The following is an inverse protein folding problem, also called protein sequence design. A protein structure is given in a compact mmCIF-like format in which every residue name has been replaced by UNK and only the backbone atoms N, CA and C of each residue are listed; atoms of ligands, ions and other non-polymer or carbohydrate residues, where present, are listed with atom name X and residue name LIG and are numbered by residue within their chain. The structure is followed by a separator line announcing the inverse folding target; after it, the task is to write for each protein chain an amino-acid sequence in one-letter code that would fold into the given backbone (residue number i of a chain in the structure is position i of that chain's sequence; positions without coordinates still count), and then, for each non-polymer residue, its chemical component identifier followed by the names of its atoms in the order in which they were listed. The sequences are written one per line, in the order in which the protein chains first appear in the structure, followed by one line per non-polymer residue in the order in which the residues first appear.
data_IF_389819105467
#
_entry.id   IF_389819105467
#
_cell.length_a   1.000
_cell.length_b   1.000
_cell.length_c   1.000
_cell.angle_alpha   90.00
_cell.angle_beta   90.00
_cell.angle_gamma   90.00
#
_symmetry.space_group_name_H-M   'P 1'
#
loop_
_entity.id
_entity.type
_entity.pdbx_description
1 polymer ?
#
# COMPACT_ATOMS: atom_id res chain seq x y z
N UNK A 1 -19.45 -18.46 1.93
CA UNK A 1 -19.61 -18.65 0.37
C UNK A 1 -18.97 -17.31 -0.67
N UNK A 2 -18.66 -16.66 -0.19
CA UNK A 2 -17.68 -15.25 -1.25
C UNK A 2 -16.05 -15.24 -0.51
N UNK A 3 -15.67 -15.36 0.69
CA UNK A 3 -14.78 -15.23 0.68
C UNK A 3 -13.29 -16.15 0.29
N UNK A 4 -13.93 -17.64 0.02
CA UNK A 4 -13.63 -18.71 -0.68
C UNK A 4 -13.20 -17.99 -2.26
N UNK A 5 -13.81 -17.57 -3.18
CA UNK A 5 -13.48 -17.15 -4.40
C UNK A 5 -13.13 -16.41 -4.53
N UNK A 6 -11.84 -15.58 -3.44
CA UNK A 6 -11.04 -14.61 -3.90
C UNK A 6 -10.21 -15.24 -3.51
N UNK A 7 -8.93 -15.21 -4.28
CA UNK A 7 -7.35 -16.12 -3.99
C UNK A 7 -6.39 -15.38 -3.30
N UNK A 8 -6.95 -13.57 -2.79
CA UNK A 8 -5.74 -12.68 -2.11
C UNK A 8 -6.36 -11.44 -2.43
N UNK A 9 -6.32 -10.71 -1.07
CA UNK A 9 -6.48 -9.06 -0.63
C UNK A 9 -5.20 -8.54 -1.01
N UNK A 10 -4.38 -7.33 -2.10
CA UNK A 10 -3.79 -6.90 -1.97
C UNK A 10 -3.89 -5.36 -1.54
N UNK A 11 -3.80 -4.95 -0.68
CA UNK A 11 -4.27 -3.60 0.19
C UNK A 11 -3.34 -2.50 0.89
N UNK A 12 -3.23 -1.65 0.11
CA UNK A 12 -2.81 -0.17 0.55
C UNK A 12 -3.31 0.36 1.76
N UNK A 13 -2.76 0.55 2.67
CA UNK A 13 -3.31 0.84 4.56
C UNK A 13 -2.87 0.27 5.29
N UNK A 14 -3.00 1.12 5.90
CA UNK A 14 -2.52 0.74 7.96
C UNK A 14 -1.35 1.23 7.79
N UNK A 15 -0.40 0.85 9.30
CA UNK A 15 0.53 1.42 9.88
C UNK A 15 0.71 0.41 10.94
N UNK A 16 1.40 -0.59 10.70
CA UNK A 16 1.56 -1.79 11.74
C UNK A 16 2.84 -1.38 13.20
N UNK A 17 4.04 -1.46 12.01
CA UNK A 17 5.58 -1.17 13.14
C UNK A 17 5.83 0.29 12.94
N UNK A 18 4.98 1.58 12.54
CA UNK A 18 5.19 2.44 12.17
C UNK A 18 3.87 3.12 12.67
N UNK A 19 4.29 4.80 12.58
CA UNK A 19 3.20 5.87 13.01
C UNK A 19 2.33 5.93 11.60
N UNK A 20 1.19 6.35 12.18
CA UNK A 20 0.29 6.79 10.70
C UNK A 20 0.37 7.85 9.94
N UNK A 21 -0.38 8.22 9.58
CA UNK A 21 -0.40 9.56 8.75
C UNK A 21 -1.75 10.51 9.19
N UNK A 22 -2.36 9.80 9.92
CA UNK A 22 -3.95 10.71 10.70
C UNK A 22 -4.08 10.08 12.17
N UNK A 23 -4.99 10.84 12.23
CA UNK A 23 -6.13 10.81 13.76
C UNK A 23 -4.91 11.72 14.84
N UNK A 24 -5.55 11.62 15.90
CA UNK A 24 -4.75 11.97 16.95
C UNK A 24 -2.88 11.29 17.48
N UNK A 25 -1.80 11.86 17.41
CA UNK A 25 -0.60 11.22 17.86
C UNK A 25 -0.08 10.23 16.61
N UNK A 26 -1.01 10.88 15.15
CA UNK A 26 -0.26 9.70 14.21
C UNK A 26 -0.71 8.57 14.11
N UNK A 27 -1.71 7.57 14.77
CA UNK A 27 -2.08 6.63 15.01
C UNK A 27 -2.43 6.01 14.66
N UNK A 28 -3.22 6.12 13.37
CA UNK A 28 -3.60 5.48 12.05
C UNK A 28 -3.09 5.86 10.76
N UNK A 29 -3.23 4.99 9.73
CA UNK A 29 -3.69 5.26 8.50
C UNK A 29 -4.77 6.22 8.11
N UNK A 30 -4.92 6.43 6.75
CA UNK A 30 -5.92 7.25 6.35
C UNK A 30 -7.17 6.38 5.82
N UNK A 31 -7.06 5.34 4.93
CA UNK A 31 -8.04 4.79 4.67
C UNK A 31 -8.15 3.64 5.71
N UNK A 32 -7.83 2.97 6.82
CA UNK A 32 -7.95 2.39 7.71
C UNK A 32 -9.05 3.42 8.91
N UNK A 33 -8.49 4.47 9.05
CA UNK A 33 -8.98 5.42 9.65
C UNK A 33 -10.31 6.20 9.00
N UNK A 34 -10.88 5.99 7.71
CA UNK A 34 -12.07 6.24 7.15
C UNK A 34 -13.01 5.92 7.26
N UNK A 35 -12.77 4.38 7.49
CA UNK A 35 -13.99 3.15 7.62
C UNK A 35 -13.29 1.86 8.74
N UNK A 36 -12.97 2.54 9.85
CA UNK A 36 -12.21 0.98 10.53
C UNK A 36 -12.99 0.01 10.68
N UNK A 37 -14.54 0.21 10.68
CA UNK A 37 -15.19 -0.81 10.99
C UNK A 37 -15.17 -1.82 9.75
N UNK A 38 -15.32 -1.48 8.23
CA UNK A 38 -14.83 -2.26 7.25
C UNK A 38 -14.02 -2.67 7.02
N UNK A 39 -12.74 -2.07 7.57
CA UNK A 39 -11.04 -2.67 8.08
C UNK A 39 -10.97 -3.50 8.50
N UNK A 40 -11.83 -3.66 9.73
CA UNK A 40 -12.12 -4.83 10.97
C UNK A 40 -12.50 -5.81 10.04
N UNK A 41 -13.90 -6.00 9.25
CA UNK A 41 -14.66 -6.82 8.77
C UNK A 41 -13.64 -7.18 7.45
N UNK A 42 -12.80 -6.76 6.82
CA UNK A 42 -11.83 -7.39 5.78
C UNK A 42 -10.59 -7.99 6.63
N UNK A 43 -9.75 -7.29 7.74
CA UNK A 43 -8.50 -8.12 8.47
C UNK A 43 -9.45 -9.00 9.01
N UNK A 44 -10.43 -9.09 9.42
CA UNK A 44 -10.83 -10.87 10.36
C UNK A 44 -11.70 -11.48 9.56
N UNK A 45 -11.67 -11.19 7.82
CA UNK A 45 -12.30 -12.53 6.90
C UNK A 45 -11.27 -13.95 7.01
N UNK A 46 -11.16 -15.01 5.90
CA UNK A 46 -10.68 -16.34 6.19
C UNK A 46 -10.01 -15.68 4.76
N UNK A 47 -9.92 -14.58 3.97
CA UNK A 47 -8.70 -14.45 2.47
C UNK A 47 -7.73 -14.02 3.21
N UNK A 48 -6.81 -14.46 2.34
CA UNK A 48 -5.14 -14.22 2.50
C UNK A 48 -5.09 -12.79 2.19
N UNK A 49 -4.83 -11.87 3.14
CA UNK A 49 -4.24 -10.59 2.78
C UNK A 49 -2.53 -10.39 2.77
N UNK A 50 -2.06 -9.47 1.87
CA UNK A 50 -1.02 -8.65 1.82
C UNK A 50 -1.17 -7.05 2.35
N UNK A 51 -0.92 -6.64 3.21
CA UNK A 51 -1.09 -5.30 3.75
C UNK A 51 0.40 -4.86 3.17
N UNK A 52 -0.18 -3.90 1.91
CA UNK A 52 0.83 -3.19 1.98
C UNK A 52 0.71 -1.58 2.88
N UNK A 53 1.30 -1.57 4.29
CA UNK A 53 1.15 -0.89 4.80
C UNK A 53 2.10 0.79 5.16
N UNK A 54 2.07 1.54 5.44
CA UNK A 54 2.76 2.66 5.83
C UNK A 54 4.40 1.98 6.03
N UNK A 55 4.22 0.86 6.54
CA UNK A 55 5.87 -0.23 7.12
C UNK A 55 6.65 0.60 5.56
N UNK A 56 6.42 -0.35 4.75
CA UNK A 56 6.72 -0.10 3.43
C UNK A 56 6.18 0.76 2.79
N UNK A 57 5.60 1.68 2.14
CA UNK A 57 5.17 2.73 1.55
C UNK A 57 6.63 3.53 1.91
N UNK A 58 6.94 3.97 3.31
CA UNK A 58 7.75 5.10 3.37
C UNK A 58 9.10 4.46 3.22
N UNK A 59 9.38 3.29 2.54
CA UNK A 59 11.24 2.74 1.72
C UNK A 59 10.75 3.48 0.14
N UNK A 60 9.73 3.67 -0.45
CA UNK A 60 9.97 4.55 -1.28
C UNK A 60 9.69 5.89 -1.98
N UNK A 61 10.51 6.62 -0.89
CA UNK A 61 9.73 8.01 -0.72
C UNK A 61 10.10 8.73 -2.11
N UNK A 62 9.08 9.34 -2.55
CA UNK A 62 9.26 10.20 -4.12
C UNK A 62 10.17 11.25 -3.50
N UNK A 63 11.53 11.16 -4.33
CA UNK A 63 12.55 12.24 -4.49
C UNK A 63 12.48 13.12 -5.48
N UNK A 64 11.45 14.21 -5.38
CA UNK A 64 11.84 15.61 -6.01
C UNK A 64 13.01 16.01 -7.07
N UNK A 65 14.40 15.34 -6.63
CA UNK A 65 14.99 15.38 -7.10
C UNK A 65 15.60 14.38 -7.95
N UNK A 66 15.21 13.24 -7.77
CA UNK A 66 15.16 11.82 -8.71
C UNK A 66 14.68 12.78 -9.85
N UNK A 67 15.27 13.07 -10.92
CA UNK A 67 14.72 12.98 -12.43
C UNK A 67 14.20 11.47 -12.81
N UNK A 68 12.96 11.34 -12.36
CA UNK A 68 12.35 10.46 -13.05
C UNK A 68 12.18 10.87 -14.57
N UNK A 69 12.30 9.94 -14.96
CA UNK A 69 12.45 10.33 -17.27
C UNK A 69 11.42 10.05 -17.20
N UNK A 70 10.04 10.60 -17.09
CA UNK A 70 9.14 10.58 -17.60
C UNK A 70 8.68 10.83 -18.82
N UNK A 71 8.46 9.77 -19.80
CA UNK A 71 8.63 10.44 -21.32
C UNK A 71 7.59 11.41 -21.39
N UNK A 72 7.58 11.98 -23.05
CA UNK A 72 6.78 12.94 -23.61
C UNK A 72 5.79 12.09 -24.12
N UNK A 73 4.85 11.21 -23.66
CA UNK A 73 4.17 10.40 -24.39
C UNK A 73 2.40 10.69 -23.33
N UNK A 74 1.38 10.55 -23.88
CA UNK A 74 0.33 10.63 -23.10
C UNK A 74 -0.01 10.46 -21.70
N UNK A 75 0.80 9.08 -21.57
CA UNK A 75 0.59 8.42 -20.47
C UNK A 75 1.59 9.61 -19.35
N UNK A 76 3.12 9.78 -19.73
CA UNK A 76 3.87 10.41 -19.00
C UNK A 76 3.08 11.82 -19.21
N UNK A 77 2.75 12.52 -19.74
CA UNK A 77 1.69 13.64 -19.78
C UNK A 77 0.99 13.95 -18.42
N UNK A 78 0.27 12.78 -18.14
CA UNK A 78 -0.63 12.33 -16.85
C UNK A 78 0.13 12.25 -15.63
N UNK A 79 1.16 11.41 -15.67
CA UNK A 79 2.03 10.78 -14.59
C UNK A 79 2.74 12.99 -13.93
N UNK A 80 3.55 13.56 -14.89
CA UNK A 80 3.37 14.58 -15.00
C UNK A 80 2.80 15.68 -14.20
N UNK A 81 1.39 15.69 -14.55
CA UNK A 81 0.57 15.97 -14.33
C UNK A 81 -0.55 15.71 -12.56
N UNK A 82 -0.51 14.73 -12.33
CA UNK A 82 -0.42 14.21 -11.19
C UNK A 82 0.60 14.42 -9.90
N UNK A 83 1.87 14.03 -10.22
CA UNK A 83 3.28 15.11 -9.51
C UNK A 83 3.42 16.22 -9.56
N UNK A 84 3.40 16.82 -10.36
CA UNK A 84 3.66 18.19 -10.62
C UNK A 84 2.56 18.98 -9.81
N UNK A 85 1.27 18.48 -9.79
CA UNK A 85 0.28 19.24 -9.09
C UNK A 85 -0.33 18.34 -7.86
N UNK A 86 0.44 17.45 -7.08
CA UNK A 86 0.20 16.92 -6.13
C UNK A 86 1.81 17.68 -5.03
N UNK A 87 2.71 18.07 -5.19
CA UNK A 87 3.71 18.50 -4.90
C UNK A 87 3.72 18.69 -2.68
N UNK A 88 2.33 18.89 -2.23
CA UNK A 88 2.50 18.98 -0.71
C UNK A 88 1.98 17.58 -0.29
N UNK A 89 1.03 16.54 -1.16
CA UNK A 89 0.56 15.51 -0.57
C UNK A 89 1.23 14.46 -1.37
N UNK A 90 2.04 14.62 -2.31
CA UNK A 90 3.10 12.77 -2.79
C UNK A 90 4.71 13.23 -2.16
N UNK A 91 4.11 12.59 -1.26
CA UNK A 91 5.59 12.45 -0.78
C UNK A 91 6.25 10.94 -0.81
N UNK A 92 5.09 9.71 -0.84
CA UNK A 92 5.51 8.77 -1.22
C UNK A 92 4.68 8.08 -2.32
N UNK A 93 4.88 6.69 -2.52
CA UNK A 93 4.57 5.78 -3.55
C UNK A 93 3.26 5.07 -3.22
N UNK A 94 2.70 5.59 -2.31
CA UNK A 94 1.45 4.42 -1.78
C UNK A 94 0.61 3.28 -2.46
N UNK A 95 -0.38 4.08 -3.18
CA UNK A 95 -1.16 3.19 -4.18
C UNK A 95 -0.41 2.49 -5.58
N UNK A 96 0.71 3.15 -5.73
CA UNK A 96 1.46 2.91 -7.02
C UNK A 96 2.20 1.56 -6.21
N UNK A 97 2.96 1.75 -5.37
CA UNK A 97 3.52 0.19 -4.65
C UNK A 97 2.54 -0.55 -4.40
N UNK A 98 0.85 -0.58 -4.13
CA UNK A 98 0.61 -1.72 -4.09
C UNK A 98 0.26 -2.25 -5.62
N UNK A 99 -0.20 -1.72 -6.34
CA UNK A 99 0.01 -2.42 -7.97
C UNK A 99 1.11 -2.61 -7.84
N UNK A 100 2.09 -2.05 -7.91
CA UNK A 100 3.27 -2.86 -8.53
C UNK A 100 3.88 -4.12 -7.89
N UNK A 101 3.37 -4.36 -6.55
CA UNK A 101 3.31 -5.40 -5.67
C UNK A 101 2.24 -6.71 -6.46
N UNK A 102 1.25 -6.67 -7.16
CA UNK A 102 0.19 -7.01 -8.22
C UNK A 102 1.00 -7.62 -9.24
N UNK A 103 1.59 -6.62 -10.12
CA UNK A 103 2.34 -7.15 -11.40
C UNK A 103 3.47 -8.07 -11.08
N UNK A 104 4.38 -7.43 -9.85
CA UNK A 104 5.41 -8.37 -9.61
C UNK A 104 5.98 -8.53 -8.32
N UNK A 105 5.35 -9.45 -7.78
CA UNK A 105 5.56 -9.78 -6.30
C UNK A 105 6.70 -9.62 -5.78
N UNK A 106 7.85 -10.16 -6.45
CA UNK A 106 9.55 -9.35 -6.30
C UNK A 106 10.00 -8.36 -5.75
N UNK A 107 8.77 -7.35 -6.03
CA UNK A 107 9.39 -5.92 -5.51
C UNK A 107 8.90 -6.02 -3.71
N UNK A 108 8.64 -6.75 -3.19
CA UNK A 108 8.07 -6.92 -1.56
C UNK A 108 8.56 -7.98 -1.60
N UNK A 109 8.95 -7.99 0.08
CA UNK A 109 9.23 -9.01 0.58
C UNK A 109 7.78 -8.79 1.84
N UNK A 110 7.87 -9.90 2.46
CA UNK A 110 6.49 -9.80 3.70
C UNK A 110 6.57 -10.11 4.78
N UNK A 111 6.40 -10.44 6.08
CA UNK A 111 6.23 -10.60 6.72
C UNK A 111 5.69 -12.18 6.88
N UNK A 112 5.38 -13.60 7.63
CA UNK A 112 5.14 -14.65 8.21
C UNK A 112 3.67 -14.47 8.06
N UNK A 113 2.75 -14.83 7.85
CA UNK A 113 1.06 -15.07 8.30
C UNK A 113 0.93 -14.28 10.08
N UNK A 114 -0.04 -13.17 10.17
CA UNK A 114 -0.14 -12.67 11.38
C UNK A 114 -1.46 -12.56 11.43
N UNK A 115 -1.93 -12.65 12.85
CA UNK A 115 -3.24 -12.20 12.94
C UNK A 115 -3.44 -10.70 13.16
N UNK A 116 -3.80 -9.90 13.13
CA UNK A 116 -4.35 -8.48 13.30
C UNK A 116 -5.88 -8.05 13.75
N UNK A 117 -5.78 -6.80 14.46
CA UNK A 117 -7.16 -6.57 14.83
C UNK A 117 -7.09 -4.65 14.46
N UNK A 118 -8.10 -4.09 14.32
CA UNK A 118 -8.53 -2.80 14.01
C UNK A 118 -9.24 -2.23 15.11
N UNK A 119 -8.77 -1.62 15.68
CA UNK A 119 -9.45 -0.59 16.77
C UNK A 119 -10.30 0.53 15.92
N UNK A 120 -11.40 0.36 16.42
CA UNK A 120 -12.40 0.68 15.19
C UNK A 120 -13.29 2.23 16.14
N UNK A 121 -13.19 2.17 17.47
CA UNK A 121 -13.23 3.55 18.16
C UNK A 121 -12.27 4.13 19.18
N UNK A 122 -12.62 5.55 19.64
CA UNK A 122 -11.63 5.83 20.54
C UNK A 122 -10.52 7.00 19.52
N UNK A 123 -9.46 7.33 20.64
CA UNK A 123 -8.28 8.19 19.95
C UNK A 123 -7.75 7.36 18.93
N UNK A 124 -7.52 5.91 19.12
CA UNK A 124 -7.04 4.95 18.35
C UNK A 124 -7.71 4.48 17.12
N UNK A 125 -8.64 5.24 17.06
CA UNK A 125 -9.65 4.43 16.06
C UNK A 125 -8.79 4.27 14.32
N UNK A 126 -8.68 3.46 13.73
CA UNK A 126 -8.18 2.83 12.54
C UNK A 126 -6.82 2.29 12.58
N UNK A 127 -6.53 2.28 14.15
CA UNK A 127 -4.98 1.67 14.38
C UNK A 127 -5.25 -0.21 14.23
N UNK A 128 -4.07 -0.70 13.53
CA UNK A 128 -3.85 -1.86 12.85
C UNK A 128 -3.30 -2.19 14.24
N UNK A 129 -3.08 -2.97 14.85
CA UNK A 129 -2.26 -4.17 15.28
C UNK A 129 -2.02 -5.29 15.32
N UNK A 130 -0.80 -5.88 15.93
CA UNK A 130 -0.55 -7.71 15.99
C UNK A 130 -1.49 -8.00 17.27
N UNK A 131 -2.33 -8.95 16.37
CA UNK A 131 -3.05 -9.38 18.23
C UNK A 131 -2.66 -11.06 18.21
N UNK A 132 -3.45 -11.50 19.24
CA UNK A 132 -3.08 -13.04 19.50
C UNK A 132 -4.49 -13.22 18.86
N UNK A 133 -5.08 -14.12 17.82
CA UNK A 133 -6.30 -14.42 17.38
C UNK A 133 -6.31 -15.92 16.46
N UNK A 134 -7.64 -16.46 15.91
CA UNK A 134 -6.89 -17.43 15.39
C UNK A 134 -6.88 -17.53 14.56
N UNK A 135 -7.46 -16.06 13.36
CA UNK A 135 -6.85 -15.91 12.12
C UNK A 135 -5.70 -14.93 12.37
N UNK A 136 -4.53 -16.04 10.87
CA UNK A 136 -3.71 -15.53 10.75
C UNK A 136 -3.45 -15.96 9.02
N UNK A 137 -4.34 -14.56 8.70
CA UNK A 137 -4.45 -14.07 7.54
C UNK A 137 -3.85 -13.07 6.67
N UNK A 138 -3.04 -11.91 7.43
CA UNK A 138 -2.47 -11.21 7.13
C UNK A 138 -0.50 -11.03 6.91
N UNK A 139 -0.30 -10.88 5.77
CA UNK A 139 1.17 -10.68 5.89
C UNK A 139 1.72 -9.13 5.40
N UNK A 140 2.52 -8.14 6.19
CA UNK A 140 2.80 -7.13 6.38
C UNK A 140 3.82 -6.93 5.86
N UNK A 141 3.84 -6.11 4.41
CA UNK A 141 5.15 -5.86 3.91
C UNK A 141 5.93 -5.44 4.59
N UNK A 142 7.53 -5.76 4.25
CA UNK A 142 8.70 -5.75 5.31
C UNK A 142 9.93 -4.63 4.43
N UNK A 143 9.86 -5.13 3.59
CA UNK A 143 11.22 -4.52 2.82
C UNK A 143 10.86 -4.50 1.41
N UNK A 144 11.27 -3.21 0.60
CA UNK A 144 10.52 -3.05 -1.33
C UNK A 144 12.10 -2.76 -1.57
N UNK A 145 12.36 -3.64 -2.65
CA UNK A 145 13.03 -3.46 -3.87
C UNK A 145 12.92 -2.41 -4.74
N UNK A 146 13.48 -1.24 -4.01
CA UNK A 146 13.43 0.11 -4.97
C UNK A 146 13.44 0.15 -6.39
N UNK A 147 15.07 -0.81 -6.72
CA UNK A 147 15.34 -0.60 -8.25
C UNK A 147 14.29 -1.79 -9.07
N UNK A 148 13.18 -2.80 -8.66
CA UNK A 148 12.41 -3.48 -8.90
C UNK A 148 11.35 -2.66 -9.34
N UNK A 149 10.74 -1.68 -8.96
CA UNK A 149 9.65 -0.93 -8.67
C UNK A 149 10.09 0.07 -9.52
N UNK A 150 10.95 0.87 -9.52
CA UNK A 150 11.29 1.56 -9.99
C UNK A 150 11.80 1.10 -11.68
N UNK A 151 12.27 0.42 -12.19
CA UNK A 151 12.36 -0.39 -13.12
C UNK A 151 10.96 -0.70 -13.94
N UNK A 152 10.28 -1.61 -13.06
CA UNK A 152 8.70 -1.54 -13.80
C UNK A 152 7.88 -0.18 -13.76
N UNK A 153 8.53 0.61 -13.34
CA UNK A 153 7.40 1.99 -13.71
C UNK A 153 7.80 2.63 -14.97
N UNK A 154 9.12 2.58 -15.08
CA UNK A 154 10.12 2.75 -16.22
C UNK A 154 9.70 2.32 -17.03
N UNK A 155 9.52 1.09 -16.99
CA UNK A 155 9.01 0.01 -18.42
C UNK A 155 7.64 0.19 -18.50
N UNK A 156 6.61 0.73 -18.06
CA UNK A 156 4.79 1.16 -18.01
C UNK A 156 5.64 2.15 -18.67
N UNK A 157 5.83 3.16 -18.13
CA UNK A 157 5.70 4.76 -18.82
C UNK A 157 6.16 4.59 -20.36
N UNK A 158 7.51 3.79 -20.63
CA UNK A 158 7.90 3.59 -21.79
C UNK A 158 7.50 2.49 -22.78
N UNK A 159 6.39 1.83 -22.76
CA UNK A 159 5.87 1.17 -23.33
C UNK A 159 4.40 1.59 -24.05
N UNK A 160 4.16 1.93 -25.14
CA UNK A 160 2.76 1.81 -25.28
C UNK A 160 1.94 0.64 -24.63
N UNK A 161 1.89 0.46 -23.99
CA UNK A 161 1.46 -0.95 -23.20
C UNK A 161 0.05 -1.43 -23.85
N UNK A 162 0.36 -2.96 -24.69
CA UNK A 162 -0.29 -3.87 -24.85
C UNK A 162 -1.98 -3.35 -25.69
N UNK A 163 -1.79 -3.84 -26.72
CA UNK A 163 -3.49 -4.12 -28.02
C UNK A 163 -3.84 -4.99 -26.70
N UNK A 164 -4.33 -4.65 -26.04
CA UNK A 164 -5.75 -5.00 -25.11
C UNK A 164 -6.51 -6.19 -26.33
#
# INVERSE_FOLDING_TARGET
AFEKKIAQLIIMGGAVQTKGNVGPDFVSEYNFFLDPKAASIVCSSSIPIKLVSLDGCRQLAFDKTQSLKIPDNPYGIIIKKIIKNNQNDFQYFYDPLAASVIINPSIASFTKRQSCTVIQKGKNRGKIVQADNPIKNIRVINKVNTMLFYSLLNSIMKRELLKF
#
